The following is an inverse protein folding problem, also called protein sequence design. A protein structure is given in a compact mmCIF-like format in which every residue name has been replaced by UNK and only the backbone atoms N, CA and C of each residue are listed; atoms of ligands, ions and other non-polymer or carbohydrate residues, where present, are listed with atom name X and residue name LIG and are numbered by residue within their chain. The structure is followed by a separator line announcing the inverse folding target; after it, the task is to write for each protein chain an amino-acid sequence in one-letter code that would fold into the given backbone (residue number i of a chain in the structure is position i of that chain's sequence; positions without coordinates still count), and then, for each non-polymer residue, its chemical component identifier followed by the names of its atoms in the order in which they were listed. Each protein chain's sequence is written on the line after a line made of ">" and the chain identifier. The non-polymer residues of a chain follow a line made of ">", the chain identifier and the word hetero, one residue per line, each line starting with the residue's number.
data_IF_744702668462
#
_entry.id   IF_744702668462
#
_cell.length_a   1.000
_cell.length_b   1.000
_cell.length_c   1.000
_cell.angle_alpha   90.00
_cell.angle_beta   90.00
_cell.angle_gamma   90.00
#
_symmetry.space_group_name_H-M   'P 1'
#
loop_
_entity.id
_entity.type
_entity.pdbx_description
1 polymer ?
#
# COMPACT_ATOMS: atom_id res chain seq x y z
N UNK A 1 2.70 -0.05 -15.25
CA UNK A 1 1.66 -0.68 -15.77
C UNK A 1 -0.08 0.25 -15.39
N UNK A 2 -0.77 0.12 -16.41
CA UNK A 2 -2.05 1.11 -15.93
C UNK A 2 -3.08 0.83 -14.97
N UNK A 3 -3.07 1.58 -13.98
CA UNK A 3 -4.22 1.32 -12.64
C UNK A 3 -5.34 1.43 -13.25
N UNK A 4 -6.36 0.59 -12.59
CA UNK A 4 -7.56 0.81 -13.35
C UNK A 4 -8.51 1.60 -12.83
N UNK A 5 -9.50 2.48 -13.37
CA UNK A 5 -9.84 3.53 -12.74
C UNK A 5 -10.58 3.54 -11.47
N UNK A 6 -10.86 2.94 -10.46
CA UNK A 6 -11.64 3.45 -9.69
C UNK A 6 -10.19 2.91 -8.62
N UNK A 7 -9.02 2.37 -8.85
CA UNK A 7 -7.68 2.46 -7.79
C UNK A 7 -6.70 3.63 -8.07
N UNK A 8 -6.61 4.11 -9.41
CA UNK A 8 -6.30 5.35 -9.61
C UNK A 8 -6.86 6.56 -8.51
N UNK A 9 -8.24 6.62 -9.03
CA UNK A 9 -9.36 7.76 -8.20
C UNK A 9 -9.16 7.92 -6.41
N UNK A 10 -9.18 6.57 -6.06
CA UNK A 10 -9.22 6.30 -4.56
C UNK A 10 -7.47 6.90 -4.23
N UNK A 11 -6.48 5.85 -5.02
CA UNK A 11 -5.33 6.39 -4.95
C UNK A 11 -4.74 7.73 -4.94
N UNK A 12 -5.56 9.07 -5.58
CA UNK A 12 -5.48 10.14 -6.02
C UNK A 12 -5.68 10.59 -4.46
N UNK A 13 -6.93 10.55 -3.97
CA UNK A 13 -7.47 11.14 -2.65
C UNK A 13 -6.23 10.71 -1.78
N UNK A 14 -6.23 9.34 -1.83
CA UNK A 14 -5.05 9.23 -0.75
C UNK A 14 -3.77 9.75 -0.72
N UNK A 15 -2.95 9.82 -1.86
CA UNK A 15 -1.57 11.03 -2.10
C UNK A 15 -2.02 12.03 -1.74
N UNK A 16 -2.42 12.82 -0.86
CA UNK A 16 -2.31 14.16 -0.02
C UNK A 16 -1.41 14.56 0.99
N UNK A 17 -0.99 16.24 1.08
CA UNK A 17 -0.46 16.28 1.98
C UNK A 17 -0.26 16.00 3.21
N UNK A 18 0.37 15.75 3.70
CA UNK A 18 0.83 14.86 4.83
C UNK A 18 2.13 15.30 6.13
N UNK A 19 1.26 15.75 7.10
CA UNK A 19 2.51 16.12 8.39
C UNK A 19 3.66 14.61 8.98
N UNK A 20 4.66 14.89 9.32
CA UNK A 20 5.69 13.89 10.21
C UNK A 20 5.14 13.03 10.98
N UNK A 21 4.10 13.46 11.67
CA UNK A 21 3.52 12.85 12.88
C UNK A 21 2.62 11.43 12.36
N UNK A 22 1.67 12.27 11.23
CA UNK A 22 0.90 11.08 10.52
C UNK A 22 2.11 9.89 9.78
N UNK A 23 3.13 9.88 9.53
CA UNK A 23 4.30 9.22 9.19
C UNK A 23 4.21 7.94 10.08
N UNK A 24 4.40 8.29 11.37
CA UNK A 24 4.52 7.38 12.49
C UNK A 24 3.41 6.24 12.66
N UNK A 25 1.99 7.11 12.95
CA UNK A 25 1.19 6.12 13.07
C UNK A 25 0.66 5.09 11.69
N UNK A 26 0.59 6.11 10.31
CA UNK A 26 0.34 5.10 9.04
C UNK A 26 1.77 3.76 9.12
N UNK A 27 2.79 4.16 9.54
CA UNK A 27 3.67 2.44 9.59
C UNK A 27 2.79 1.52 10.94
N UNK A 28 2.52 2.17 12.06
CA UNK A 28 1.68 1.27 12.84
C UNK A 28 0.70 0.53 12.34
N UNK A 29 -0.56 1.35 11.29
CA UNK A 29 -1.66 1.23 10.58
C UNK A 29 -0.89 -0.02 9.43
N UNK A 30 -0.36 0.20 8.67
CA UNK A 30 0.72 -0.87 8.26
C UNK A 30 1.01 -2.42 8.63
N UNK A 31 1.61 -2.46 9.83
CA UNK A 31 2.49 -3.21 10.36
C UNK A 31 0.64 -3.68 10.98
N UNK A 32 -0.56 -3.40 11.54
CA UNK A 32 -1.34 -3.69 11.91
C UNK A 32 -2.06 -4.38 11.14
N UNK A 33 -2.29 -3.90 9.56
CA UNK A 33 -3.11 -4.34 8.42
C UNK A 33 -2.47 -5.73 8.45
N UNK A 34 -0.87 -6.09 8.23
CA UNK A 34 -0.58 -7.43 7.95
C UNK A 34 -1.01 -8.25 9.08
N UNK A 35 -1.07 -7.77 10.31
CA UNK A 35 -1.30 -8.97 11.40
C UNK A 35 -2.61 -9.45 11.01
N UNK A 36 -3.45 -8.67 10.50
CA UNK A 36 -5.14 -8.53 10.46
C UNK A 36 -5.46 -9.65 8.75
N UNK A 37 -4.35 -8.84 8.04
CA UNK A 37 -4.39 -9.90 6.81
C UNK A 37 -4.04 -11.45 7.52
N UNK A 38 -2.76 -11.55 8.23
CA UNK A 38 -2.59 -12.85 8.74
C UNK A 38 -3.49 -13.99 9.19
N UNK A 39 -4.25 -13.00 10.25
CA UNK A 39 -5.32 -13.54 11.01
C UNK A 39 -6.54 -14.20 10.09
N UNK A 40 -6.98 -13.16 9.06
CA UNK A 40 -8.02 -13.52 8.08
C UNK A 40 -7.06 -15.07 7.13
N UNK A 41 -6.10 -14.86 6.84
CA UNK A 41 -5.34 -15.97 6.02
C UNK A 41 -5.73 -17.59 6.83
N UNK A 42 -5.48 -17.41 8.34
CA UNK A 42 -5.97 -18.45 9.01
C UNK A 42 -7.24 -19.29 8.83
N UNK A 43 -8.25 -18.42 8.62
CA UNK A 43 -9.48 -18.78 8.22
C UNK A 43 -9.79 -18.73 6.89
N UNK A 44 -8.92 -18.30 5.82
CA UNK A 44 -8.93 -18.44 4.27
C UNK A 44 -7.31 -18.76 3.26
N UNK A 45 -7.10 -20.22 3.47
CA UNK A 45 -6.19 -20.62 3.33
C UNK A 45 -5.72 -20.50 2.03
N UNK A 46 -6.44 -19.31 0.84
CA UNK A 46 -6.14 -18.91 -0.59
C UNK A 46 -5.48 -17.69 -0.15
N UNK A 47 -5.25 -17.11 1.10
CA UNK A 47 -4.99 -15.62 1.28
C UNK A 47 -2.85 -15.60 0.84
N UNK A 48 -2.77 -14.70 -0.26
CA UNK A 48 -1.30 -14.84 -0.49
C UNK A 48 -0.63 -13.96 0.71
N UNK A 49 -0.32 -14.60 2.05
CA UNK A 49 0.11 -13.94 3.15
C UNK A 49 1.76 -13.21 2.67
N UNK A 50 2.44 -14.22 2.02
CA UNK A 50 3.99 -13.62 1.31
C UNK A 50 4.35 -12.66 0.41
N UNK A 51 2.62 -12.24 -0.21
CA UNK A 51 2.92 -11.21 -0.78
C UNK A 51 2.68 -9.82 -0.11
N UNK A 52 1.53 -10.09 1.02
CA UNK A 52 1.05 -9.15 1.82
C UNK A 52 2.35 -8.59 2.50
N UNK A 53 3.27 -9.44 3.05
CA UNK A 53 4.32 -9.19 3.92
C UNK A 53 5.35 -8.62 3.13
N UNK A 54 5.36 -9.38 1.67
CA UNK A 54 6.77 -8.35 0.70
C UNK A 54 6.12 -6.83 0.42
N UNK A 55 4.99 -6.59 -0.18
CA UNK A 55 4.48 -5.47 -0.19
C UNK A 55 4.57 -4.40 1.08
N UNK A 56 4.35 -4.99 2.37
CA UNK A 56 4.47 -4.65 3.71
C UNK A 56 6.00 -3.92 3.71
N UNK A 57 7.09 -4.65 3.72
CA UNK A 57 8.57 -4.23 3.56
C UNK A 57 8.71 -3.55 2.52
N UNK A 58 8.46 -3.73 1.08
CA UNK A 58 8.57 -2.77 0.30
C UNK A 58 8.17 -1.11 0.84
N UNK A 59 7.11 -1.30 0.99
CA UNK A 59 6.93 0.37 1.80
C UNK A 59 7.13 0.71 2.51
N UNK A 60 7.69 0.02 3.79
CA UNK A 60 8.71 0.54 4.57
C UNK A 60 10.15 0.94 4.53
N UNK A 61 10.71 0.22 3.47
CA UNK A 61 11.77 0.28 2.63
C UNK A 61 11.82 1.88 2.07
N UNK A 62 10.78 2.37 1.08
CA UNK A 62 10.41 3.61 0.56
C UNK A 62 10.61 4.60 2.08
N UNK A 63 9.88 4.17 2.89
CA UNK A 63 9.47 4.79 3.99
C UNK A 63 11.13 5.42 4.82
N UNK A 64 12.01 4.77 4.66
CA UNK A 64 13.16 4.82 5.03
C UNK A 64 14.34 5.99 4.03
N UNK A 65 13.59 5.80 3.05
CA UNK A 65 14.25 6.91 2.11
C UNK A 65 13.15 7.87 1.43
N UNK A 66 12.20 8.04 2.09
CA UNK A 66 11.20 9.75 2.39
C UNK A 66 12.16 10.78 2.14
N UNK A 67 13.28 10.96 3.00
CA UNK A 67 14.28 12.46 2.73
C UNK A 67 15.04 12.36 1.45
N UNK A 68 15.37 11.56 0.62
CA UNK A 68 15.73 11.37 -0.84
C UNK A 68 14.79 11.49 -1.69
N UNK A 69 14.01 11.78 -1.74
CA UNK A 69 12.13 12.43 -2.01
C UNK A 69 11.50 13.37 -2.24
N UNK A 70 10.80 13.95 -3.43
CA UNK A 70 10.38 15.07 -3.35
C UNK A 70 9.32 15.16 -2.98
N UNK A 71 8.57 16.48 -2.57
CA UNK A 71 7.24 16.46 -1.52
C UNK A 71 6.56 15.47 -2.16
N UNK A 72 6.02 16.21 -3.34
CA UNK A 72 5.31 15.30 -4.25
C UNK A 72 5.57 13.46 -4.32
N UNK A 73 6.94 13.10 -4.47
CA UNK A 73 7.56 12.08 -4.64
C UNK A 73 6.77 10.91 -2.98
N UNK A 74 7.17 11.73 -2.15
CA UNK A 74 6.94 11.77 -0.75
C UNK A 74 5.23 11.07 -0.68
N UNK A 75 4.31 12.24 -1.32
CA UNK A 75 2.75 12.30 -0.86
C UNK A 75 2.74 10.65 -1.74
N UNK A 76 3.43 10.16 -3.01
CA UNK A 76 3.26 9.12 -3.54
C UNK A 76 3.42 7.64 -2.67
N UNK A 77 4.01 7.77 -1.96
CA UNK A 77 4.52 6.42 -0.98
C UNK A 77 3.60 6.91 0.03
N UNK A 78 3.03 7.91 0.85
CA UNK A 78 2.23 8.10 1.71
C UNK A 78 0.70 7.69 1.31
N UNK A 79 0.58 7.72 -0.25
CA UNK A 79 -0.58 7.46 -0.94
C UNK A 79 -1.18 5.80 -1.42
N UNK A 80 0.44 5.42 -1.38
CA UNK A 80 0.33 3.57 -1.24
C UNK A 80 0.23 3.20 0.04
N UNK A 81 0.70 3.57 0.85
CA UNK A 81 0.82 3.22 2.41
C UNK A 81 -0.48 3.18 2.51
N UNK A 82 -1.40 4.28 2.91
CA UNK A 82 -2.98 4.45 2.74
C UNK A 82 -3.42 3.10 2.14
N UNK A 83 -3.19 3.46 0.82
CA UNK A 83 -4.41 2.59 0.02
C UNK A 83 -4.24 1.24 0.18
N UNK A 84 -3.11 0.75 0.95
CA UNK A 84 -2.47 -1.23 1.20
C UNK A 84 -3.43 -0.84 3.04
N UNK A 85 -3.62 0.37 3.87
CA UNK A 85 -4.14 -0.02 5.20
C UNK A 85 -5.98 0.52 4.88
N UNK A 86 -6.43 1.35 3.86
CA UNK A 86 -7.37 1.47 3.74
C UNK A 86 -8.48 0.37 2.93
N UNK A 87 -8.07 -0.60 2.96
CA UNK A 87 -9.00 -1.72 2.86
C UNK A 87 -10.27 -2.24 3.47
N UNK A 88 -10.29 -1.42 4.86
CA UNK A 88 -11.16 -1.72 5.86
C UNK A 88 -12.35 -0.80 5.87
N UNK A 89 -12.29 0.72 5.84
CA UNK A 89 -12.98 1.44 5.97
C UNK A 89 -14.05 1.95 5.28
N UNK A 90 -13.84 1.77 3.49
CA UNK A 90 -14.72 2.32 2.63
C UNK A 90 -16.06 1.80 1.93
N UNK A 91 -15.80 -0.12 2.02
CA UNK A 91 -16.66 -0.96 1.75
C UNK A 91 -16.90 -1.75 2.36
N UNK A 92 -17.75 -1.94 3.70
CA UNK A 92 -17.83 -2.95 4.81
C UNK A 92 -18.91 -4.24 4.06
N UNK A 93 -18.83 -4.37 2.99
CA UNK A 93 -19.12 -5.49 2.08
C UNK A 93 -17.75 -6.77 2.30
N UNK A 94 -18.02 -7.32 3.47
CA UNK A 94 -17.86 -8.82 3.85
C UNK A 94 -17.17 -9.82 2.98
N UNK A 95 -17.34 -9.29 1.55
CA UNK A 95 -17.13 -10.11 0.62
C UNK A 95 -15.83 -9.57 -0.91
N UNK A 96 -15.59 -8.69 -0.27
CA UNK A 96 -14.36 -7.91 -1.10
C UNK A 96 -12.80 -9.08 -0.92
N UNK A 97 -12.94 -9.53 -1.79
CA UNK A 97 -11.88 -10.85 -1.83
C UNK A 97 -10.58 -9.78 -1.82
N UNK A 98 -10.09 -10.80 -0.64
CA UNK A 98 -8.48 -10.01 -0.38
C UNK A 98 -7.40 -10.35 -1.37
N UNK A 99 -7.30 -9.69 -2.43
CA UNK A 99 -6.84 -9.54 -3.49
C UNK A 99 -5.66 -8.68 -3.62
N UNK A 100 -4.30 -8.97 -3.11
CA UNK A 100 -3.62 -7.37 -2.97
C UNK A 100 -3.15 -7.03 -4.84
N UNK A 101 -3.65 -7.53 -5.96
CA UNK A 101 -3.42 -7.47 -6.72
C UNK A 101 -3.80 -5.53 -7.36
N UNK A 102 -4.49 -5.17 -6.52
CA UNK A 102 -4.90 -3.74 -6.63
C UNK A 102 -3.97 -2.71 -6.05
N UNK A 103 -3.39 -3.33 -4.73
CA UNK A 103 -2.43 -2.61 -3.82
C UNK A 103 -0.97 -2.64 -4.46
N UNK A 104 -0.75 -4.38 -5.02
CA UNK A 104 0.56 -4.56 -5.56
C UNK A 104 0.57 -3.50 -7.03
N UNK A 105 -0.49 -3.12 -7.97
CA UNK A 105 -0.68 -2.46 -8.93
C UNK A 105 -0.23 -0.83 -8.45
N UNK A 106 -0.60 -0.70 -7.70
CA UNK A 106 -0.29 0.88 -6.89
C UNK A 106 0.95 1.26 -6.15
N UNK A 107 1.45 0.17 -5.43
CA UNK A 107 2.88 0.26 -5.58
C UNK A 107 3.54 -0.09 -6.28
N UNK A 108 3.52 -0.67 -7.49
CA UNK A 108 4.04 -0.97 -9.03
C UNK A 108 4.31 0.32 -9.36
N UNK A 109 2.81 1.40 -9.84
CA UNK A 109 2.53 2.54 -10.26
C UNK A 109 3.41 3.56 -9.37
N UNK A 110 3.74 3.38 -8.10
CA UNK A 110 4.76 4.37 -7.13
C UNK A 110 6.49 4.06 -7.65
N UNK A 111 6.82 3.15 -7.60
CA UNK A 111 7.74 2.76 -7.38
C UNK A 111 8.43 2.84 -9.31
N UNK A 112 7.44 3.04 -9.80
CA UNK A 112 7.58 3.67 -11.58
C UNK A 112 7.71 4.98 -11.26
N UNK A 113 6.85 5.83 -10.81
CA UNK A 113 7.38 7.42 -10.20
C UNK A 113 8.60 7.24 -9.79
N UNK A 114 9.25 6.97 -8.98
CA UNK A 114 9.97 7.41 -8.02
C UNK A 114 11.53 6.79 -8.43
N UNK A 115 11.16 6.34 -9.76
CA UNK A 115 12.75 5.37 -10.91
C UNK A 115 12.97 4.56 -10.00
N UNK A 116 12.76 3.87 -8.96
CA UNK A 116 12.49 2.72 -8.36
C UNK A 116 12.00 1.35 -8.95
N UNK A 117 11.66 1.42 -9.99
CA UNK A 117 12.04 -0.19 -10.99
C UNK A 117 12.41 -1.15 -10.15
N UNK A 118 13.79 -0.97 -9.54
CA UNK A 118 14.32 -1.99 -8.81
C UNK A 118 13.32 -3.27 -8.00
N UNK A 119 12.63 -2.18 -6.96
CA UNK A 119 11.73 -2.65 -6.18
C UNK A 119 10.22 -3.65 -6.74
N UNK A 120 9.83 -3.56 -7.75
CA UNK A 120 8.54 -3.75 -8.57
C UNK A 120 8.73 -5.47 -8.01
N UNK A 121 7.55 -5.55 -7.75
CA UNK A 121 6.93 -6.94 -6.96
C UNK A 121 5.58 -7.19 -8.26
N UNK A 122 6.39 -8.90 -8.73
CA UNK A 122 5.56 -9.95 -9.42
C UNK A 122 4.70 -10.55 -8.49
N UNK A 123 3.64 -10.36 -9.51
CA UNK A 123 2.37 -11.34 -8.48
C UNK A 123 1.31 -12.26 -9.98
#
# INVERSE_FOLDING_TARGET
>A
MALSEHASEHFQRLAQDFEPVHLIRLKDEMSQQLVNFREAAKQHEMLPVDLAQELHDNLLALFALMAEFSVEQQALVVGAARYFVAQDDEYPDTETILGLDDDISVFNHVVEQLGRSDLRMHY
#
